data_IF_794148189353
#
_entry.id   IF_794148189353
#
_cell.length_a   1.000
_cell.length_b   1.000
_cell.length_c   1.000
_cell.angle_alpha   90.00
_cell.angle_beta   90.00
_cell.angle_gamma   90.00
#
_symmetry.space_group_name_H-M   'P 1'
#
loop_
_entity.id
_entity.type
_entity.pdbx_description
1 polymer ?
#
# COMPACT_ATOMS: atom_id res chain seq x y z
N UNK A 1 8.57 -14.40 14.65
CA UNK A 1 9.21 -13.96 15.75
C UNK A 1 8.55 -14.68 17.19
N UNK A 2 9.84 -15.17 18.13
CA UNK A 2 9.44 -15.51 19.24
C UNK A 2 9.87 -14.58 20.23
N UNK A 3 9.50 -14.53 21.27
CA UNK A 3 9.37 -13.40 22.86
C UNK A 3 9.00 -14.29 23.91
N UNK A 4 9.78 -13.53 25.12
CA UNK A 4 9.63 -14.30 26.13
C UNK A 4 8.26 -13.48 26.84
N UNK A 5 7.99 -13.78 27.68
CA UNK A 5 6.50 -12.78 28.44
C UNK A 5 7.41 -11.73 28.73
N UNK A 6 6.49 -10.66 28.40
CA UNK A 6 6.88 -9.16 28.68
C UNK A 6 7.87 -8.46 27.56
N UNK A 7 8.84 -9.40 27.00
CA UNK A 7 9.48 -8.82 26.30
C UNK A 7 8.53 -8.23 24.63
N UNK A 8 9.28 -7.29 23.87
CA UNK A 8 8.99 -6.24 22.92
C UNK A 8 9.98 -6.21 21.69
N UNK A 9 9.55 -6.41 20.77
CA UNK A 9 10.39 -5.81 19.53
C UNK A 9 10.12 -5.37 18.56
N UNK A 10 10.65 -4.25 17.91
CA UNK A 10 10.16 -3.49 16.83
C UNK A 10 10.79 -4.32 15.59
N UNK A 11 9.94 -4.50 14.90
CA UNK A 11 9.34 -5.60 13.20
C UNK A 11 9.45 -4.21 12.34
N UNK A 12 10.41 -4.19 11.08
CA UNK A 12 10.58 -3.09 10.25
C UNK A 12 10.27 -4.11 9.03
N UNK A 13 9.95 -2.99 8.03
CA UNK A 13 9.08 -3.77 6.98
C UNK A 13 9.88 -3.01 5.89
N UNK A 14 10.65 -2.96 4.78
CA UNK A 14 10.88 -2.39 4.28
C UNK A 14 9.61 -2.79 2.65
N UNK A 15 9.02 -1.82 2.21
CA UNK A 15 7.91 -1.48 0.60
C UNK A 15 8.73 -0.99 -0.45
N UNK A 16 8.75 -1.08 -1.59
CA UNK A 16 9.28 -0.71 -2.39
C UNK A 16 8.30 -0.66 -3.34
N UNK A 17 8.42 -0.11 -5.03
CA UNK A 17 7.62 0.41 -5.19
C UNK A 17 6.66 -1.16 -6.12
N UNK A 18 7.70 -2.12 -6.55
CA UNK A 18 7.03 -3.17 -6.98
C UNK A 18 6.14 -4.27 -5.83
N UNK A 19 6.17 -3.90 -4.57
CA UNK A 19 4.88 -4.33 -3.59
C UNK A 19 3.50 -3.79 -4.05
N UNK A 20 3.38 -2.64 -4.52
CA UNK A 20 2.30 -1.89 -4.64
C UNK A 20 2.29 -1.23 -6.18
N UNK A 21 2.75 -1.55 -6.98
CA UNK A 21 2.51 -2.03 -8.37
C UNK A 21 1.33 -2.63 -9.40
N UNK A 22 1.08 -2.30 -10.62
CA UNK A 22 -0.04 -3.20 -11.17
C UNK A 22 1.26 -3.52 -12.46
N UNK A 23 0.60 -4.26 -13.33
CA UNK A 23 1.39 -4.31 -14.64
C UNK A 23 0.57 -3.82 -15.54
N UNK A 24 1.21 -2.60 -16.68
CA UNK A 24 0.09 -1.59 -17.63
C UNK A 24 1.01 -1.56 -18.44
N UNK A 25 0.86 -2.20 -20.07
CA UNK A 25 -0.90 -1.80 -20.20
C UNK A 25 -1.71 -3.01 -20.63
N UNK A 26 -2.48 -3.28 -21.30
CA UNK A 26 -2.94 -4.56 -21.64
C UNK A 26 -2.12 -5.74 -21.68
N UNK A 27 -2.44 -7.18 -21.96
CA UNK A 27 -1.44 -8.41 -22.54
C UNK A 27 -1.37 -8.00 -23.46
N UNK A 28 0.02 -8.65 -24.30
CA UNK A 28 0.50 -7.97 -25.33
C UNK A 28 1.26 -7.35 -25.85
N UNK A 29 0.99 -5.85 -25.19
CA UNK A 29 1.95 -4.52 -25.64
C UNK A 29 2.99 -4.36 -24.93
N UNK A 30 3.48 -5.24 -24.21
CA UNK A 30 4.61 -5.54 -23.17
C UNK A 30 4.62 -5.23 -22.12
N UNK A 31 3.67 -5.77 -21.07
CA UNK A 31 3.67 -5.42 -19.56
C UNK A 31 4.79 -4.88 -18.67
N UNK A 32 4.62 -3.83 -17.95
CA UNK A 32 5.44 -3.19 -17.33
C UNK A 32 5.08 -3.01 -15.86
N UNK A 33 5.69 -3.17 -14.73
CA UNK A 33 5.64 -2.82 -13.52
C UNK A 33 5.22 -1.37 -13.15
N UNK A 34 4.09 -0.68 -12.93
CA UNK A 34 3.78 0.85 -12.52
C UNK A 34 3.10 1.03 -11.26
N UNK A 35 3.61 2.13 -10.80
CA UNK A 35 3.24 2.14 -9.58
C UNK A 35 2.09 3.75 -9.85
N UNK A 36 0.57 3.82 -9.66
CA UNK A 36 0.11 5.17 -9.64
C UNK A 36 0.36 5.80 -8.58
N UNK A 37 0.44 7.24 -8.81
CA UNK A 37 0.37 8.33 -8.02
C UNK A 37 -0.81 8.17 -7.09
N UNK A 38 -0.98 7.87 -5.61
CA UNK A 38 -2.04 8.04 -4.80
C UNK A 38 -1.76 7.99 -3.28
N UNK A 39 -2.31 8.06 -2.70
CA UNK A 39 -2.31 7.71 -1.04
C UNK A 39 -2.75 6.39 -1.03
N UNK A 40 -1.59 5.83 -0.57
CA UNK A 40 -1.65 4.15 -0.33
C UNK A 40 -1.65 3.97 1.65
N UNK A 41 -2.58 3.35 1.55
CA UNK A 41 -2.55 2.90 2.88
C UNK A 41 -1.94 0.95 3.17
N UNK A 42 -1.15 1.59 4.31
CA UNK A 42 -0.58 -0.31 4.85
C UNK A 42 -1.89 -1.14 6.26
N UNK A 43 -1.84 -1.57 6.05
CA UNK A 43 -2.71 -2.41 6.66
C UNK A 43 -2.04 -3.75 7.55
N UNK A 44 -1.32 -3.83 9.03
CA UNK A 44 -0.75 -4.57 9.34
C UNK A 44 -1.76 -5.84 10.27
N UNK A 45 -1.08 -7.13 9.56
CA UNK A 45 -1.65 -7.94 10.13
C UNK A 45 -3.31 -8.04 9.61
N UNK A 46 -3.44 -9.49 9.25
CA UNK A 46 -4.87 -10.06 8.35
C UNK A 46 -6.32 -9.03 8.63
N UNK A 47 -6.56 -9.00 9.64
CA UNK A 47 -7.60 -8.67 10.50
C UNK A 47 -8.06 -7.18 10.78
N UNK A 48 -6.94 -6.62 10.05
CA UNK A 48 -6.72 -5.04 10.59
C UNK A 48 -7.75 -4.26 9.33
N UNK A 49 -8.65 -4.01 9.48
CA UNK A 49 -9.54 -2.82 8.83
C UNK A 49 -8.98 -1.25 9.12
N UNK A 50 -8.85 -0.97 8.15
CA UNK A 50 -8.42 0.31 7.74
C UNK A 50 -9.99 1.14 7.19
N UNK A 51 -10.50 1.84 8.08
CA UNK A 51 -11.58 3.03 7.63
C UNK A 51 -10.70 4.00 6.31
N UNK A 52 -11.01 3.63 5.31
CA UNK A 52 -10.33 4.69 4.36
C UNK A 52 -11.63 5.60 3.60
N UNK A 53 -12.96 5.44 4.15
CA UNK A 53 -13.99 5.77 3.45
C UNK A 53 -14.40 6.93 4.23
N UNK A 54 -14.46 6.82 5.67
CA UNK A 54 -14.71 7.34 6.75
C UNK A 54 -13.72 8.51 7.47
N UNK A 55 -13.54 9.65 7.13
CA UNK A 55 -12.65 10.10 7.49
C UNK A 55 -12.75 10.67 8.81
N UNK A 56 -13.79 10.50 9.29
CA UNK A 56 -13.68 10.51 11.30
C UNK A 56 -13.94 9.84 11.71
N UNK A 57 -13.83 8.72 11.26
CA UNK A 57 -13.47 7.03 12.31
C UNK A 57 -12.45 7.32 13.27
N UNK A 58 -12.46 6.41 14.16
CA UNK A 58 -10.84 6.65 15.01
C UNK A 58 -9.90 5.41 14.29
N UNK A 59 -9.02 6.06 13.86
CA UNK A 59 -7.80 5.59 13.23
C UNK A 59 -7.42 3.99 14.19
N UNK A 60 -7.14 2.81 13.17
CA UNK A 60 -6.69 1.84 13.78
C UNK A 60 -4.94 1.68 13.50
N UNK A 61 -4.67 1.47 15.22
CA UNK A 61 -3.33 1.69 15.58
C UNK A 61 -2.41 0.80 14.45
N UNK A 62 -3.11 0.00 14.10
CA UNK A 62 -1.80 -0.95 12.85
C UNK A 62 -2.38 -0.64 11.35
N UNK A 63 -2.74 0.61 11.20
CA UNK A 63 -2.65 0.89 9.90
C UNK A 63 -1.89 2.55 9.80
N UNK A 64 -1.17 2.83 8.56
CA UNK A 64 -0.57 3.37 8.43
C UNK A 64 -0.51 4.25 6.96
N UNK A 65 -0.40 5.42 6.89
CA UNK A 65 -0.74 5.76 5.04
C UNK A 65 0.66 6.45 4.92
N UNK A 66 0.97 6.40 3.46
CA UNK A 66 1.86 7.54 2.92
C UNK A 66 1.49 7.71 1.47
N UNK A 67 2.13 9.08 0.96
CA UNK A 67 1.78 9.51 -0.72
C UNK A 67 2.61 9.00 -1.64
N UNK A 68 2.77 8.56 -2.83
CA UNK A 68 3.33 8.63 -3.63
C UNK A 68 3.01 9.41 -4.62
N UNK A 69 3.93 9.97 -4.89
CA UNK A 69 3.91 11.05 -5.90
C UNK A 69 4.89 11.48 -6.51
N UNK A 70 5.10 10.59 -8.07
CA UNK A 70 6.48 10.63 -8.95
C UNK A 70 6.23 11.31 -10.10
N UNK A 71 4.39 11.88 -10.52
CA UNK A 71 4.20 12.60 -11.58
C UNK A 71 4.11 11.51 -12.43
N UNK A 72 4.81 9.96 -12.77
CA UNK A 72 4.73 9.49 -14.13
C UNK A 72 2.98 8.46 -14.53
N UNK A 73 2.74 8.18 -13.03
CA UNK A 73 0.89 7.80 -13.66
C UNK A 73 0.17 8.31 -12.68
N UNK A 74 -0.30 9.07 -12.79
CA UNK A 74 -1.55 10.50 -12.07
C UNK A 74 -2.44 9.17 -11.57
N UNK A 75 -3.10 9.18 -10.45
CA UNK A 75 -4.30 9.06 -9.81
C UNK A 75 -5.23 8.93 -11.10
N UNK A 76 -6.03 7.52 -11.83
CA UNK A 76 -6.90 7.30 -12.32
C UNK A 76 -6.38 7.27 -13.84
N UNK A 77 -5.15 7.19 -13.97
CA UNK A 77 -4.37 7.30 -15.20
C UNK A 77 -4.09 5.45 -16.22
N UNK A 78 -4.41 4.33 -15.22
CA UNK A 78 -4.29 3.15 -15.50
C UNK A 78 -5.33 2.44 -15.69
N UNK A 79 -6.86 3.05 -15.72
CA UNK A 79 -7.91 2.32 -16.21
C UNK A 79 -7.60 1.59 -18.01
N UNK A 80 -8.22 0.13 -17.46
CA UNK A 80 -8.06 -0.49 -18.69
C UNK A 80 -9.21 0.06 -19.43
N UNK A 81 -9.17 0.27 -20.58
CA UNK A 81 -10.45 0.45 -21.71
C UNK A 81 -10.86 -1.46 -21.82
#
# INVERSE_FOLDING_TARGET
ISLDAGASQTVTFELTAADWSVYYPQIGQGLKLVAEDADYVVAIKPETDCDVYNETAAANPLCATFTLSTGEYLFGSLVAE
#
